data_IF_605590803868
#
_entry.id   IF_605590803868
#
_cell.length_a   1.000
_cell.length_b   1.000
_cell.length_c   1.000
_cell.angle_alpha   90.00
_cell.angle_beta   90.00
_cell.angle_gamma   90.00
#
_symmetry.space_group_name_H-M   'P 1'
#
loop_
_entity.id
_entity.type
_entity.pdbx_description
1 polymer ?
#
# COMPACT_ATOMS: atom_id res chain seq x y z
N UNK A 1 -1.10 -7.31 17.22
CA UNK A 1 -0.90 -8.90 17.61
C UNK A 1 0.02 -9.80 17.30
N UNK A 2 1.02 -9.07 17.70
CA UNK A 2 2.28 -10.45 18.06
C UNK A 2 2.20 -10.39 19.44
N UNK A 3 1.88 -11.76 20.03
CA UNK A 3 1.65 -11.73 21.27
C UNK A 3 2.25 -13.95 21.28
N UNK A 4 3.20 -13.81 21.48
CA UNK A 4 3.52 -15.39 21.95
C UNK A 4 2.99 -15.92 23.27
N UNK A 5 2.15 -16.59 22.67
CA UNK A 5 1.85 -17.62 24.11
C UNK A 5 1.91 -19.02 23.21
N UNK A 6 1.91 -19.73 24.35
CA UNK A 6 2.53 -21.51 23.47
C UNK A 6 1.57 -22.32 24.35
N UNK A 7 0.06 -22.61 23.80
CA UNK A 7 -0.53 -23.95 23.90
C UNK A 7 -2.06 -23.89 23.13
N UNK A 8 -1.85 -23.92 21.46
CA UNK A 8 -2.73 -24.53 20.85
C UNK A 8 -2.57 -25.34 20.23
N UNK A 9 -3.34 -26.50 19.89
CA UNK A 9 -2.73 -27.54 18.73
C UNK A 9 -3.06 -26.99 17.22
N UNK A 10 -3.38 -25.43 16.85
CA UNK A 10 -3.71 -25.28 15.16
C UNK A 10 -2.49 -24.55 14.81
N UNK A 11 -1.08 -25.56 14.61
CA UNK A 11 -0.05 -25.73 14.24
C UNK A 11 -0.69 -25.74 12.17
N UNK A 12 -1.79 -25.68 11.93
CA UNK A 12 -1.41 -25.28 10.16
C UNK A 12 -0.41 -24.17 10.13
N UNK A 13 0.38 -24.64 8.85
CA UNK A 13 1.47 -24.10 7.88
C UNK A 13 0.59 -22.74 7.82
N UNK A 14 0.66 -21.62 8.40
CA UNK A 14 0.18 -20.62 7.74
C UNK A 14 0.94 -19.28 7.99
N UNK A 15 2.31 -19.78 6.90
CA UNK A 15 3.41 -18.72 6.97
C UNK A 15 2.71 -17.52 6.12
N UNK A 16 1.99 -16.58 7.27
CA UNK A 16 1.64 -15.31 6.40
C UNK A 16 2.83 -14.68 6.45
N UNK A 17 3.07 -14.58 5.34
CA UNK A 17 4.21 -13.69 4.59
C UNK A 17 3.83 -12.77 3.22
N UNK A 18 3.60 -11.46 4.31
CA UNK A 18 2.90 -10.19 3.54
C UNK A 18 4.67 -9.89 2.37
N UNK A 19 4.36 -10.29 1.58
CA UNK A 19 5.43 -10.35 0.84
C UNK A 19 5.00 -9.44 -0.54
N UNK A 20 5.87 -8.09 -0.35
CA UNK A 20 5.39 -6.72 -1.21
C UNK A 20 5.91 -7.08 -2.44
N UNK A 21 5.22 -6.79 -3.43
CA UNK A 21 5.23 -6.59 -4.84
C UNK A 21 5.83 -7.60 -5.77
N UNK A 22 6.20 -8.76 -4.82
CA UNK A 22 7.16 -9.84 -5.90
C UNK A 22 6.24 -10.96 -6.81
N UNK A 23 4.91 -11.33 -5.97
CA UNK A 23 4.13 -12.38 -5.83
C UNK A 23 2.85 -11.90 -5.93
N UNK A 24 2.35 -10.49 -6.43
CA UNK A 24 0.99 -9.81 -6.84
C UNK A 24 0.46 -10.33 -8.43
N UNK A 25 1.68 -10.84 -9.20
CA UNK A 25 1.50 -11.54 -10.43
C UNK A 25 1.72 -13.13 -10.61
N UNK A 26 1.95 -13.67 -9.27
CA UNK A 26 1.93 -14.73 -9.32
C UNK A 26 0.93 -15.59 -9.03
N UNK A 27 0.49 -16.05 -10.54
CA UNK A 27 -1.00 -17.35 -10.64
C UNK A 27 -1.42 -18.09 -9.49
N UNK A 28 0.07 -18.99 -8.95
CA UNK A 28 0.03 -19.84 -7.68
C UNK A 28 -0.56 -18.82 -6.87
N UNK A 29 -0.04 -17.16 -6.29
CA UNK A 29 -0.57 -16.79 -4.89
C UNK A 29 -1.68 -15.68 -5.06
N UNK A 30 -2.81 -16.00 -4.09
CA UNK A 30 -3.58 -15.06 -4.43
C UNK A 30 -3.38 -13.82 -3.61
N UNK A 31 -4.20 -12.44 -4.82
CA UNK A 31 -3.59 -10.83 -4.13
C UNK A 31 -5.44 -10.97 -3.77
N UNK A 32 -5.34 -10.71 -2.31
CA UNK A 32 -6.63 -10.73 -1.68
C UNK A 32 -7.34 -9.50 -1.14
N UNK A 33 -8.35 -8.76 -1.52
CA UNK A 33 -8.47 -7.72 0.02
C UNK A 33 -10.06 -8.46 0.46
N UNK A 34 -9.81 -8.78 1.60
CA UNK A 34 -11.44 -9.64 2.00
C UNK A 34 -12.62 -9.12 2.04
N UNK A 35 -12.58 -7.80 1.70
CA UNK A 35 -14.34 -6.95 1.40
C UNK A 35 -14.66 -7.57 -0.45
N UNK A 36 -13.64 -7.68 -1.18
CA UNK A 36 -13.75 -7.91 -2.23
C UNK A 36 -13.64 -9.26 -3.08
N UNK A 37 -13.14 -9.85 -2.46
CA UNK A 37 -12.85 -11.32 -2.83
C UNK A 37 -12.17 -12.36 -1.85
N UNK A 38 -13.10 -12.53 -0.77
CA UNK A 38 -12.75 -13.36 0.24
C UNK A 38 -12.56 -14.82 0.13
N UNK A 39 -13.70 -15.50 -1.07
CA UNK A 39 -13.02 -16.77 -1.61
C UNK A 39 -12.07 -17.20 -2.18
N UNK A 40 -10.85 -16.01 -2.46
CA UNK A 40 -9.78 -16.72 -2.70
C UNK A 40 -8.69 -16.95 -1.55
N UNK A 41 -9.22 -16.58 -0.57
CA UNK A 41 -8.37 -17.06 0.43
C UNK A 41 -7.85 -18.51 0.30
N UNK A 42 -9.49 -19.10 -0.50
CA UNK A 42 -9.23 -21.11 -0.40
C UNK A 42 -8.47 -21.88 -0.95
N UNK A 43 -7.84 -21.13 -2.11
CA UNK A 43 -6.76 -21.54 -2.89
C UNK A 43 -5.39 -21.60 -2.68
N UNK A 44 -5.50 -20.32 -1.70
CA UNK A 44 -3.72 -20.51 -1.12
C UNK A 44 -2.55 -21.56 -1.34
N UNK A 45 -2.14 -21.65 -1.58
CA UNK A 45 -0.61 -22.29 -1.32
C UNK A 45 0.46 -22.38 -0.01
N UNK A 46 -0.19 -21.53 1.25
CA UNK A 46 0.79 -21.30 1.97
C UNK A 46 1.25 -19.59 1.95
N UNK A 47 0.64 -19.14 0.87
CA UNK A 47 0.81 -17.71 0.55
C UNK A 47 0.21 -16.89 0.30
N UNK A 48 0.00 -15.60 0.40
CA UNK A 48 -1.45 -14.70 0.25
C UNK A 48 -0.53 -13.12 -0.56
N UNK A 49 -0.55 -12.78 -1.21
CA UNK A 49 -0.17 -11.46 -1.97
C UNK A 49 -1.26 -10.28 -1.28
N UNK A 50 -0.78 -9.30 -0.69
CA UNK A 50 -1.73 -8.29 -0.20
C UNK A 50 -1.85 -6.99 -1.36
N UNK A 51 -2.51 -6.26 -1.95
CA UNK A 51 -2.64 -5.33 -2.92
C UNK A 51 -1.70 -3.88 -2.57
N UNK A 52 -1.45 -3.44 -3.57
CA UNK A 52 -1.06 -2.21 -3.26
C UNK A 52 -2.13 -1.30 -2.48
N UNK A 53 -1.80 -0.64 -1.67
CA UNK A 53 -2.70 0.27 -0.40
C UNK A 53 -3.53 1.23 -1.12
N UNK A 54 -3.28 2.39 -2.45
CA UNK A 54 -4.01 2.49 -3.76
C UNK A 54 -4.84 2.06 -4.05
N UNK A 55 -5.02 0.90 -4.35
CA UNK A 55 -5.59 0.09 -4.87
C UNK A 55 -6.55 -0.35 -4.05
N UNK A 56 -6.24 -0.88 -2.75
CA UNK A 56 -7.51 -1.65 -1.92
C UNK A 56 -8.07 -0.36 -0.98
N UNK A 57 -7.84 0.77 -1.35
CA UNK A 57 -8.89 1.50 -0.94
C UNK A 57 -9.83 2.25 -2.00
N UNK A 58 -9.69 1.72 -3.47
CA UNK A 58 -10.46 1.79 -4.35
C UNK A 58 -10.85 1.29 -4.58
N UNK A 59 -10.88 -0.31 -4.81
CA UNK A 59 -11.48 -1.55 -4.42
C UNK A 59 -12.78 -1.68 -3.60
N UNK A 60 -12.44 -1.29 -2.78
CA UNK A 60 -13.50 -1.68 -1.26
C UNK A 60 -14.39 -0.78 -1.64
N UNK A 61 -14.29 0.61 -1.91
CA UNK A 61 -15.15 1.86 -2.35
C UNK A 61 -16.31 1.61 -3.80
N UNK A 62 -15.32 0.97 -4.37
CA UNK A 62 -16.46 0.63 -5.53
C UNK A 62 -16.70 -0.91 -5.99
N UNK A 63 -16.52 -1.62 -5.04
CA UNK A 63 -16.77 -2.98 -5.14
C UNK A 63 -18.63 -3.17 -4.97
N UNK A 64 -19.44 -2.28 -3.90
CA UNK A 64 -20.50 -2.63 -4.28
C UNK A 64 -21.33 -1.71 -5.66
N UNK A 65 -20.79 -0.77 -6.05
CA UNK A 65 -21.06 0.01 -7.22
C UNK A 65 -21.18 -1.74 -8.41
N UNK A 66 -19.90 -2.24 -8.45
CA UNK A 66 -19.81 -3.01 -9.16
C UNK A 66 -20.70 -4.28 -9.61
N UNK A 67 -20.71 -4.65 -7.95
CA UNK A 67 -21.63 -5.79 -7.85
C UNK A 67 -23.36 -5.72 -8.67
N UNK A 68 -23.26 -3.90 -8.22
CA UNK A 68 -25.18 -4.21 -8.35
C UNK A 68 -25.07 -3.58 -9.97
N UNK A 69 -24.40 -2.93 -10.87
CA UNK A 69 -24.11 -2.19 -12.20
C UNK A 69 -23.07 -2.74 -13.17
N UNK A 70 -21.77 -3.09 -12.61
CA UNK A 70 -20.53 -3.40 -13.31
C UNK A 70 -20.03 -1.75 -13.50
N UNK A 71 -18.69 -1.96 -13.58
CA UNK A 71 -18.05 -0.49 -13.99
C UNK A 71 -17.21 -1.21 -15.26
N UNK A 72 -17.36 -0.55 -16.53
CA UNK A 72 -16.49 -0.39 -17.71
C UNK A 72 -14.71 -0.10 -17.72
N UNK A 73 -15.48 1.25 -16.83
CA UNK A 73 -13.94 1.99 -17.32
C UNK A 73 -13.91 2.85 -15.65
N UNK A 74 -12.44 3.47 -15.07
CA UNK A 74 -12.27 4.60 -13.73
C UNK A 74 -11.52 4.99 -14.49
N UNK A 75 -11.43 6.67 -13.82
CA UNK A 75 -10.33 7.06 -14.21
C UNK A 75 -10.12 7.72 -12.65
N UNK A 76 -8.56 7.81 -11.96
CA UNK A 76 -8.64 7.65 -11.39
C UNK A 76 -6.97 9.32 -11.41
N UNK A 77 -6.90 9.87 -9.99
CA UNK A 77 -6.32 10.81 -9.51
C UNK A 77 -5.59 10.60 -8.50
N UNK A 78 -4.81 9.99 -7.99
CA UNK A 78 -4.09 9.63 -6.54
C UNK A 78 -3.26 10.86 -6.14
N UNK A 79 -3.81 11.35 -4.47
CA UNK A 79 -3.29 12.64 -4.09
C UNK A 79 -2.45 11.56 -2.64
N UNK A 80 -1.16 11.15 -3.06
CA UNK A 80 -0.42 10.11 -2.05
C UNK A 80 0.15 10.74 -1.17
N UNK A 81 0.07 10.79 0.09
CA UNK A 81 0.87 10.98 1.31
C UNK A 81 2.70 10.44 1.28
N UNK A 82 3.24 11.36 1.71
CA UNK A 82 4.65 11.04 2.05
C UNK A 82 5.09 10.45 2.68
N UNK A 83 4.03 8.91 3.54
CA UNK A 83 4.25 8.42 4.89
C UNK A 83 4.33 7.03 3.44
N UNK A 84 3.94 6.75 2.76
CA UNK A 84 3.93 6.08 1.38
C UNK A 84 5.36 5.80 1.14
N UNK A 85 6.09 6.21 1.32
CA UNK A 85 7.39 6.51 0.51
C UNK A 85 8.42 6.41 2.02
N UNK A 86 8.13 6.23 3.30
CA UNK A 86 8.53 6.05 4.11
C UNK A 86 8.84 7.10 4.94
N UNK A 87 9.61 6.46 6.07
CA UNK A 87 10.40 7.43 7.06
C UNK A 87 10.92 8.76 6.75
N UNK A 88 12.07 8.45 5.42
CA UNK A 88 13.22 9.28 5.46
C UNK A 88 12.07 10.64 4.30
N UNK A 89 11.05 10.11 3.89
CA UNK A 89 10.49 11.08 3.02
C UNK A 89 9.51 12.05 4.25
N UNK A 90 9.03 11.32 5.02
CA UNK A 90 8.58 11.81 5.80
C UNK A 90 9.14 13.59 6.74
N UNK A 91 10.55 12.56 7.14
CA UNK A 91 11.29 13.68 7.88
C UNK A 91 11.97 15.09 6.89
N UNK A 92 12.28 14.35 5.41
CA UNK A 92 12.58 15.41 4.51
C UNK A 92 11.45 16.10 4.30
N UNK A 93 9.62 16.06 4.37
CA UNK A 93 8.89 16.70 4.08
C UNK A 93 8.84 17.79 5.18
N UNK A 94 9.25 17.47 6.88
CA UNK A 94 9.24 18.31 8.03
C UNK A 94 10.35 19.24 7.89
N UNK A 95 11.76 18.94 7.58
CA UNK A 95 12.95 19.29 7.23
C UNK A 95 13.12 20.74 5.70
N UNK A 96 12.43 20.14 5.03
CA UNK A 96 11.86 21.37 4.13
C UNK A 96 11.35 22.19 4.14
N UNK A 97 9.96 21.61 5.40
CA UNK A 97 9.11 22.93 5.24
C UNK A 97 9.61 23.99 6.51
N UNK A 98 10.18 23.43 7.83
CA UNK A 98 10.84 24.36 8.45
C UNK A 98 11.83 25.20 7.85
N UNK A 99 12.83 24.76 7.28
CA UNK A 99 13.89 25.67 6.47
C UNK A 99 13.09 26.96 5.37
N UNK A 100 12.47 26.09 4.62
CA UNK A 100 11.19 27.23 3.55
C UNK A 100 10.71 28.34 4.86
N UNK A 101 10.29 27.88 6.08
CA UNK A 101 9.83 29.09 6.77
C UNK A 101 10.79 29.97 7.70
N UNK A 102 11.69 29.31 7.75
CA UNK A 102 12.94 30.42 8.27
C UNK A 102 14.04 30.75 7.34
N UNK A 103 13.64 30.50 6.37
CA UNK A 103 14.72 31.47 4.90
C UNK A 103 15.89 30.59 4.80
N UNK A 104 15.72 29.36 5.41
CA UNK A 104 17.09 28.69 5.46
C UNK A 104 17.57 27.52 4.04
N UNK A 105 18.43 27.12 3.61
CA UNK A 105 18.30 26.35 2.43
C UNK A 105 18.70 25.01 3.21
N UNK A 106 18.29 23.91 2.31
CA UNK A 106 17.26 22.36 3.02
C UNK A 106 17.93 21.53 1.23
N UNK A 107 18.51 20.21 1.71
CA UNK A 107 18.97 19.13 1.03
C UNK A 107 17.85 18.57 0.41
N UNK A 108 17.78 17.54 -0.94
CA UNK A 108 16.38 17.17 -1.30
C UNK A 108 17.54 15.64 -1.43
N UNK A 109 16.71 14.44 -0.59
CA UNK A 109 17.25 12.93 -0.70
C UNK A 109 16.31 11.99 -1.09
N UNK A 110 15.10 12.05 -0.55
CA UNK A 110 14.53 10.84 -0.56
C UNK A 110 13.32 11.07 -1.45
N UNK A 111 12.99 12.37 -2.73
CA UNK A 111 12.64 12.30 -4.17
C UNK A 111 13.64 12.80 -4.86
N UNK A 112 13.33 12.88 -5.85
CA UNK A 112 14.04 13.36 -7.19
C UNK A 112 14.19 15.10 -7.45
N UNK A 113 12.55 15.76 -6.55
CA UNK A 113 12.61 17.19 -6.33
C UNK A 113 11.90 17.82 -4.41
N UNK A 114 12.44 18.83 -4.86
CA UNK A 114 11.47 19.34 -3.70
C UNK A 114 9.74 18.97 -3.24
N UNK A 115 9.45 18.31 -2.62
CA UNK A 115 8.50 17.58 -1.80
C UNK A 115 7.56 18.71 -1.19
N UNK A 116 8.11 19.84 -0.22
CA UNK A 116 7.53 20.79 0.56
C UNK A 116 6.61 21.66 -0.10
N UNK A 117 5.18 21.94 -0.07
CA UNK A 117 4.60 23.09 -1.19
C UNK A 117 4.24 22.62 -2.34
N UNK A 118 4.92 21.40 -3.26
CA UNK A 118 4.94 21.23 -4.47
C UNK A 118 4.04 19.08 -4.88
N UNK A 119 3.40 19.30 -5.64
CA UNK A 119 2.78 18.02 -6.23
C UNK A 119 3.95 17.27 -7.23
N UNK A 120 4.25 16.19 -7.12
CA UNK A 120 5.22 15.40 -7.73
C UNK A 120 3.95 14.58 -8.62
N UNK A 121 3.81 14.32 -10.28
CA UNK A 121 3.23 13.72 -10.94
C UNK A 121 3.96 12.36 -10.89
N UNK A 122 4.76 11.60 -10.03
CA UNK A 122 5.70 10.56 -10.11
C UNK A 122 5.86 9.59 -9.01
N UNK A 123 5.59 8.75 -9.19
CA UNK A 123 5.73 7.44 -7.88
C UNK A 123 6.43 6.40 -8.27
N UNK A 124 7.45 6.05 -7.75
CA UNK A 124 7.95 4.87 -7.97
C UNK A 124 9.55 5.20 -8.38
N UNK A 125 10.58 4.01 -8.63
CA UNK A 125 11.62 3.93 -9.07
C UNK A 125 11.48 4.18 -10.48
#
# INVERSE_FOLDING_TARGET
WIENTPSSPLKRNFLFGFYVDYFRMDPQVPLVVPEVNPDDLKWHKGLIANPNCSTIQMVVALKPIYDEVGIERVIVATYQSVSGTGKEAIEELKTQTASIANGEEFEIKAYPFQIAYNALPHIGS
#
